data_IF_628451076155
#
_entry.id   IF_628451076155
#
_cell.length_a   1.000
_cell.length_b   1.000
_cell.length_c   1.000
_cell.angle_alpha   90.00
_cell.angle_beta   90.00
_cell.angle_gamma   90.00
#
_symmetry.space_group_name_H-M   'P 1'
#
loop_
_entity.id
_entity.type
_entity.pdbx_description
1 polymer ?
#
# COMPACT_ATOMS: atom_id res chain seq x y z
N UNK A 1 -14.03 -19.98 -9.94
CA UNK A 1 -15.14 -18.26 -9.84
C UNK A 1 -14.47 -17.52 -10.69
N UNK A 2 -15.33 -16.93 -10.83
CA UNK A 2 -15.02 -16.08 -12.12
C UNK A 2 -14.48 -14.23 -11.52
N UNK A 3 -13.02 -13.97 -11.89
CA UNK A 3 -12.57 -12.97 -11.08
C UNK A 3 -13.46 -11.58 -11.61
N UNK A 4 -13.54 -10.94 -10.21
CA UNK A 4 -14.58 -9.88 -10.37
C UNK A 4 -14.22 -8.72 -11.12
N UNK A 5 -14.56 -7.88 -12.39
CA UNK A 5 -13.78 -6.48 -12.81
C UNK A 5 -13.38 -5.63 -12.09
N UNK A 6 -12.95 -4.90 -11.54
CA UNK A 6 -12.69 -3.74 -10.60
C UNK A 6 -13.18 -2.46 -11.17
N UNK A 7 -14.92 -2.21 -11.09
CA UNK A 7 -15.92 -1.59 -11.63
C UNK A 7 -16.57 -0.98 -10.10
N UNK A 8 -17.17 0.06 -10.66
CA UNK A 8 -18.20 0.31 -9.34
C UNK A 8 -19.24 -0.45 -8.68
N UNK A 9 -19.58 -1.68 -9.39
CA UNK A 9 -20.87 -2.34 -8.73
C UNK A 9 -19.86 -3.62 -7.75
N UNK A 10 -18.98 -3.59 -8.48
CA UNK A 10 -17.82 -5.09 -7.49
C UNK A 10 -17.39 -3.78 -6.20
N UNK A 11 -16.81 -3.39 -6.50
CA UNK A 11 -15.79 -2.33 -5.26
C UNK A 11 -16.04 -0.84 -5.14
N UNK A 12 -17.04 -0.03 -5.64
CA UNK A 12 -17.30 1.30 -5.89
C UNK A 12 -18.54 1.34 -4.70
N UNK A 13 -19.50 2.61 -4.37
CA UNK A 13 -18.73 3.68 -5.48
C UNK A 13 -17.67 4.55 -5.18
N UNK A 14 -17.62 4.49 -3.83
CA UNK A 14 -15.79 5.09 -4.05
C UNK A 14 -14.98 3.88 -3.24
N UNK A 15 -13.21 4.79 -4.36
CA UNK A 15 -12.25 3.93 -3.02
C UNK A 15 -11.46 4.70 -2.46
N UNK A 16 -11.08 4.55 -0.83
CA UNK A 16 -10.28 5.09 0.07
C UNK A 16 -8.67 4.78 -0.73
N UNK A 17 -8.03 6.06 -0.68
CA UNK A 17 -6.22 5.51 -1.06
C UNK A 17 -5.70 6.41 0.44
N UNK A 18 -5.59 5.42 1.50
CA UNK A 18 -4.07 6.19 2.27
C UNK A 18 -2.65 6.41 1.73
N UNK A 19 -2.70 7.57 1.70
CA UNK A 19 -1.09 7.71 1.10
C UNK A 19 -1.13 8.66 -0.46
N UNK A 20 -2.83 9.04 -1.01
CA UNK A 20 -3.34 9.08 -2.18
C UNK A 20 -2.41 10.90 -3.30
N UNK A 21 -1.22 11.32 -2.47
CA UNK A 21 -0.75 12.76 -2.62
C UNK A 21 0.21 12.55 -3.51
N UNK A 22 1.03 11.20 -3.53
CA UNK A 22 2.04 11.72 -4.72
C UNK A 22 2.29 9.64 -4.66
N UNK A 23 3.33 9.49 -5.98
CA UNK A 23 3.91 8.30 -6.21
C UNK A 23 3.44 7.15 -6.91
N UNK A 24 3.38 6.32 -6.08
CA UNK A 24 2.43 5.47 -6.09
C UNK A 24 0.86 5.20 -5.49
N UNK A 25 0.72 6.06 -4.61
CA UNK A 25 -0.62 6.15 -4.07
C UNK A 25 -1.76 7.21 -5.13
N UNK A 26 -1.02 7.88 -5.93
CA UNK A 26 -1.34 8.37 -6.89
C UNK A 26 -1.69 7.91 -8.47
N UNK A 27 -0.57 7.16 -8.46
CA UNK A 27 -0.91 6.05 -9.42
C UNK A 27 -1.78 5.08 -9.14
N UNK A 28 -2.17 4.99 -8.17
CA UNK A 28 -3.88 4.13 -7.69
C UNK A 28 -4.85 4.97 -8.07
N UNK A 29 -4.70 6.20 -7.74
CA UNK A 29 -5.41 7.37 -7.85
C UNK A 29 -6.55 7.06 -9.73
N UNK A 30 -5.37 7.31 -10.46
CA UNK A 30 -5.26 7.50 -11.43
C UNK A 30 -6.08 5.72 -11.92
N UNK A 31 -5.44 4.97 -12.03
CA UNK A 31 -5.88 3.79 -11.92
C UNK A 31 -6.90 3.35 -11.93
N UNK A 32 -7.58 3.51 -10.49
CA UNK A 32 -9.16 3.46 -10.65
C UNK A 32 -9.91 4.29 -10.99
N UNK A 33 -9.91 5.75 -11.36
CA UNK A 33 -10.30 6.78 -11.33
C UNK A 33 -10.62 6.08 -13.12
N UNK A 34 -9.75 5.72 -13.77
CA UNK A 34 -10.10 5.39 -15.53
C UNK A 34 -10.97 4.19 -15.37
N UNK A 35 -11.01 3.83 -13.65
CA UNK A 35 -12.55 2.46 -14.42
C UNK A 35 -13.65 2.74 -13.89
N UNK A 36 -13.48 4.15 -13.30
CA UNK A 36 -14.89 4.77 -13.46
C UNK A 36 -15.72 4.81 -11.83
N UNK A 37 -13.93 4.73 -10.70
CA UNK A 37 -14.54 4.61 -9.27
C UNK A 37 -14.57 6.01 -8.63
N UNK A 38 -15.05 6.81 -7.97
CA UNK A 38 -15.14 7.79 -7.40
C UNK A 38 -13.87 8.01 -6.36
N UNK A 39 -13.19 8.63 -5.49
CA UNK A 39 -11.90 8.25 -4.73
C UNK A 39 -12.61 9.08 -3.62
N UNK A 40 -11.52 8.69 -2.33
CA UNK A 40 -11.46 9.53 -1.08
C UNK A 40 -9.73 9.10 -1.11
N UNK A 41 -9.10 10.43 -1.37
CA UNK A 41 -7.81 10.69 -1.20
C UNK A 41 -7.10 11.18 -0.19
N UNK A 42 -7.19 10.61 0.84
CA UNK A 42 -6.16 10.73 2.69
C UNK A 42 -4.78 10.91 2.85
N UNK A 43 -4.09 12.57 2.73
CA UNK A 43 -2.57 12.32 3.29
C UNK A 43 -2.51 13.66 4.06
N UNK A 44 -1.25 13.73 4.11
CA UNK A 44 -0.91 14.99 5.00
C UNK A 44 -0.30 15.88 4.40
N UNK A 45 -0.17 15.97 3.34
CA UNK A 45 0.18 17.33 2.42
C UNK A 45 -0.83 17.83 1.61
N UNK A 46 -1.64 18.84 1.80
CA UNK A 46 -2.58 19.34 1.50
C UNK A 46 -2.43 19.67 -0.42
N UNK A 47 -1.58 20.91 -0.08
CA UNK A 47 -1.55 21.35 -1.64
C UNK A 47 -0.92 19.87 -2.51
N UNK A 48 0.11 19.12 -2.21
CA UNK A 48 0.02 17.80 -3.08
C UNK A 48 -1.36 16.83 -3.13
N UNK A 49 -1.96 16.89 -1.67
CA UNK A 49 -3.57 15.85 -2.02
C UNK A 49 -4.39 16.87 -3.16
N UNK A 50 -4.40 17.74 -3.23
CA UNK A 50 -5.44 19.09 -3.76
C UNK A 50 -5.12 18.87 -5.17
N UNK A 51 -3.65 18.59 -5.53
CA UNK A 51 -3.28 19.06 -6.81
C UNK A 51 -3.11 17.25 -7.58
N UNK A 52 -2.95 16.50 -6.90
CA UNK A 52 -3.44 15.02 -7.08
C UNK A 52 -4.86 15.23 -7.47
N UNK A 53 -5.96 15.35 -6.61
CA UNK A 53 -7.30 15.42 -6.98
C UNK A 53 -7.81 16.18 -7.95
N UNK A 54 -7.65 17.36 -8.48
CA UNK A 54 -7.93 18.34 -9.51
C UNK A 54 -7.71 17.79 -10.88
N UNK A 55 -6.05 16.83 -10.66
CA UNK A 55 -6.13 16.23 -12.37
C UNK A 55 -6.48 15.28 -11.93
N UNK A 56 -6.67 14.14 -11.50
CA UNK A 56 -7.48 12.97 -11.78
C UNK A 56 -9.23 13.40 -11.96
N UNK A 57 -9.52 14.59 -10.97
CA UNK A 57 -11.21 15.08 -11.78
C UNK A 57 -10.97 15.34 -13.43
N UNK A 58 -9.80 15.96 -13.58
CA UNK A 58 -10.40 16.58 -15.02
C UNK A 58 -9.82 15.73 -15.91
N UNK A 59 -8.88 14.09 -15.46
CA UNK A 59 -8.27 13.18 -16.76
C UNK A 59 -9.74 12.63 -16.74
N UNK A 60 -10.35 11.93 -15.47
CA UNK A 60 -11.64 11.26 -15.80
C UNK A 60 -12.82 11.34 -15.38
N UNK A 61 -13.40 12.59 -15.32
CA UNK A 61 -14.66 12.79 -14.61
C UNK A 61 -15.30 12.14 -13.14
N UNK A 62 -14.29 11.80 -12.47
CA UNK A 62 -14.65 10.89 -11.17
C UNK A 62 -14.99 11.54 -9.98
N UNK A 63 -15.95 11.80 -9.12
CA UNK A 63 -15.97 12.80 -8.03
C UNK A 63 -14.35 12.30 -7.04
N UNK A 64 -13.87 13.38 -6.45
CA UNK A 64 -12.32 13.20 -5.36
C UNK A 64 -13.02 14.08 -4.65
N UNK A 65 -12.88 13.16 -3.20
CA UNK A 65 -13.23 13.74 -1.66
C UNK A 65 -11.43 14.16 -1.57
N UNK A 66 -11.15 14.94 -1.02
CA UNK A 66 -9.86 15.01 0.11
C UNK A 66 -9.89 15.15 1.26
N UNK A 67 -9.08 14.44 1.95
CA UNK A 67 -8.89 13.97 3.56
C UNK A 67 -7.80 14.36 3.89
N UNK A 68 -7.57 15.65 4.67
CA UNK A 68 -5.96 15.83 5.26
C UNK A 68 -6.01 15.33 6.61
N UNK A 69 -5.17 14.48 6.66
CA UNK A 69 -5.07 13.80 7.84
C UNK A 69 -3.74 13.06 8.22
N UNK A 70 -3.02 12.95 9.60
CA UNK A 70 -1.84 12.04 9.52
C UNK A 70 -2.58 10.72 9.77
N UNK A 71 -2.00 9.37 9.57
CA UNK A 71 -2.14 8.30 9.74
C UNK A 71 -1.80 7.83 11.23
N UNK A 72 -1.00 8.66 11.48
CA UNK A 72 -0.16 8.15 13.01
C UNK A 72 -1.35 8.65 13.98
N UNK A 73 -2.24 10.03 13.90
CA UNK A 73 -3.29 10.03 14.71
C UNK A 73 -4.63 9.63 14.02
N UNK A 74 -4.25 8.22 14.15
CA UNK A 74 -6.28 7.60 13.78
C UNK A 74 -7.00 7.95 14.42
N UNK A 75 -7.49 8.33 15.13
CA UNK A 75 -8.59 8.76 15.98
C UNK A 75 -9.28 9.82 15.21
N UNK A 76 -8.66 11.26 14.36
CA UNK A 76 -8.73 12.44 13.89
C UNK A 76 -8.95 11.40 12.45
N UNK A 77 -7.98 10.49 12.05
CA UNK A 77 -8.61 9.67 10.59
C UNK A 77 -9.73 9.10 10.39
N UNK A 78 -10.65 8.37 11.78
CA UNK A 78 -11.66 7.89 12.00
C UNK A 78 -12.50 8.77 11.81
N UNK A 79 -12.14 9.98 12.01
CA UNK A 79 -13.40 10.24 12.59
C UNK A 79 -13.66 11.37 11.35
N UNK A 80 -12.84 11.50 10.45
CA UNK A 80 -12.72 12.43 9.26
C UNK A 80 -13.55 11.47 8.12
N UNK A 81 -12.85 10.25 8.33
CA UNK A 81 -13.77 9.02 7.55
C UNK A 81 -14.92 8.83 7.72
N UNK A 82 -15.62 8.55 8.96
CA UNK A 82 -16.72 8.59 8.99
C UNK A 82 -17.57 9.48 8.82
N UNK A 83 -17.04 10.64 8.58
CA UNK A 83 -18.34 11.92 8.11
C UNK A 83 -18.26 11.65 7.19
N UNK A 84 -17.63 11.26 5.74
CA UNK A 84 -17.74 11.63 5.19
C UNK A 84 -19.05 10.97 4.22
N UNK A 85 -19.82 10.00 4.84
CA UNK A 85 -21.36 10.07 4.49
C UNK A 85 -21.66 8.81 2.85
N UNK A 86 -20.55 8.74 2.93
CA UNK A 86 -20.03 7.89 1.41
C UNK A 86 -19.65 6.27 1.81
N UNK A 87 -20.33 5.45 0.66
CA UNK A 87 -19.98 4.22 0.71
C UNK A 87 -18.66 3.82 0.20
N UNK A 88 -17.53 3.28 0.92
CA UNK A 88 -15.95 3.24 0.65
C UNK A 88 -15.96 1.54 0.58
N UNK A 89 -15.92 1.16 -1.05
CA UNK A 89 -16.26 -0.56 -1.85
C UNK A 89 -14.83 -0.72 -1.58
N UNK A 90 -13.71 0.16 -1.87
CA UNK A 90 -12.42 -0.14 -1.99
C UNK A 90 -11.75 0.75 -0.94
N UNK A 91 -10.48 0.10 -0.13
CA UNK A 91 -9.44 0.51 0.53
C UNK A 91 -8.07 0.00 -0.54
N UNK A 92 -7.57 1.01 -0.72
CA UNK A 92 -6.06 0.91 -1.00
C UNK A 92 -4.66 1.75 0.26
N UNK A 93 -4.08 0.79 1.24
CA UNK A 93 -3.12 1.37 2.04
C UNK A 93 -2.51 1.54 1.40
N UNK A 94 -1.75 2.60 1.10
CA UNK A 94 -0.26 2.88 0.33
C UNK A 94 0.80 3.72 1.24
N UNK A 95 0.11 4.73 2.41
CA UNK A 95 1.38 5.33 3.26
C UNK A 95 1.61 4.61 3.87
N UNK A 96 3.13 5.24 4.18
CA UNK A 96 4.28 4.92 4.78
C UNK A 96 5.39 5.65 5.40
N UNK A 97 5.66 5.37 6.49
CA UNK A 97 7.01 5.82 7.07
C UNK A 97 7.75 5.09 6.94
N UNK A 98 9.14 5.53 6.52
CA UNK A 98 10.32 4.18 6.51
C UNK A 98 11.69 5.02 7.62
N UNK A 99 11.73 4.51 8.93
CA UNK A 99 13.20 5.35 9.64
C UNK A 99 14.01 4.68 8.70
N UNK A 100 14.98 5.40 8.58
CA UNK A 100 16.54 4.89 7.48
C UNK A 100 17.65 4.80 8.61
N UNK A 101 18.63 4.30 9.01
CA UNK A 101 19.42 3.89 9.35
C UNK A 101 19.94 3.03 10.08
N UNK A 102 20.93 2.72 11.10
CA UNK A 102 21.47 2.15 12.11
C UNK A 102 20.18 1.94 13.27
N UNK A 103 20.14 0.74 13.55
CA UNK A 103 18.72 0.52 14.34
C UNK A 103 18.97 1.19 15.85
N UNK A 104 20.60 1.21 15.95
CA UNK A 104 20.91 2.16 17.57
C UNK A 104 20.43 4.18 17.40
N UNK A 105 20.46 4.52 15.88
CA UNK A 105 20.83 6.08 15.85
C UNK A 105 18.87 6.03 15.37
N UNK A 106 18.06 5.45 15.38
CA UNK A 106 16.99 5.43 15.31
C UNK A 106 16.18 6.02 16.31
N UNK A 107 15.33 7.36 16.73
CA UNK A 107 14.63 7.71 17.75
C UNK A 107 13.44 6.83 17.95
N UNK A 108 13.26 7.03 19.40
CA UNK A 108 12.16 6.17 19.86
C UNK A 108 10.63 6.76 19.26
N UNK A 109 10.77 8.14 18.94
CA UNK A 109 9.82 8.68 18.43
C UNK A 109 9.42 8.15 16.38
N UNK A 110 10.66 7.99 15.96
CA UNK A 110 10.55 7.94 14.44
C UNK A 110 10.40 6.02 14.37
N UNK A 111 10.55 5.08 15.83
CA UNK A 111 9.84 4.03 16.07
C UNK A 111 8.42 3.94 15.81
N UNK A 112 8.07 4.44 17.01
CA UNK A 112 6.59 5.03 17.22
C UNK A 112 5.79 5.42 15.83
N UNK A 113 6.64 6.40 15.33
CA UNK A 113 5.84 6.94 14.17
C UNK A 113 5.78 5.97 13.18
N UNK A 114 6.79 4.66 12.99
CA UNK A 114 6.79 3.60 12.05
C UNK A 114 5.26 2.48 12.15
N UNK A 115 5.00 2.37 13.46
CA UNK A 115 4.20 1.79 14.14
C UNK A 115 2.91 2.37 13.89
N UNK A 116 2.75 3.54 13.98
CA UNK A 116 1.82 3.95 14.23
C UNK A 116 1.01 4.39 12.61
N UNK A 117 2.18 4.55 11.58
CA UNK A 117 1.64 5.05 10.00
C UNK A 117 1.30 2.68 9.61
N UNK A 118 2.58 2.60 9.74
CA UNK A 118 2.39 1.19 8.69
C UNK A 118 1.76 0.29 9.38
N UNK A 119 1.72 -0.29 10.97
CA UNK A 119 1.30 -1.16 11.81
C UNK A 119 -0.59 -1.03 12.02
N UNK A 120 -0.26 0.04 12.90
CA UNK A 120 -1.96 0.61 13.52
C UNK A 120 -2.53 1.13 12.22
N UNK A 121 -2.31 1.83 11.53
CA UNK A 121 -2.87 2.84 10.47
C UNK A 121 -3.78 1.56 9.77
N UNK A 122 -2.90 0.98 9.14
CA UNK A 122 -3.70 -0.48 7.87
C UNK A 122 -4.54 -1.01 8.76
N UNK A 123 -4.60 -1.82 10.04
CA UNK A 123 -4.94 -2.38 11.02
C UNK A 123 -6.43 -2.40 11.55
N UNK A 124 -6.24 -0.34 11.38
CA UNK A 124 -7.51 -0.31 11.75
C UNK A 124 -8.55 0.21 11.20
N UNK A 125 -7.80 1.41 10.12
CA UNK A 125 -8.33 1.68 8.89
C UNK A 125 -8.88 0.35 8.12
N UNK A 126 -8.65 -0.91 7.84
CA UNK A 126 -8.86 -2.34 7.23
C UNK A 126 -10.59 -2.34 8.36
N UNK A 127 -10.17 -2.64 9.29
CA UNK A 127 -11.37 -3.00 10.29
C UNK A 127 -11.99 -1.83 10.24
N UNK A 128 -12.09 -0.74 10.34
CA UNK A 128 -13.11 0.38 9.91
C UNK A 128 -14.04 -0.13 8.54
N UNK A 129 -13.21 -0.12 7.67
CA UNK A 129 -14.25 -0.15 6.27
C UNK A 129 -14.60 -1.61 5.82
N UNK A 130 -13.96 -2.78 6.81
CA UNK A 130 -14.66 -4.26 6.61
C UNK A 130 -16.08 -4.52 6.96
N UNK A 131 -16.43 -4.06 7.84
CA UNK A 131 -17.73 -4.01 8.28
C UNK A 131 -18.95 -3.74 7.17
N UNK A 132 -18.90 -2.36 6.59
CA UNK A 132 -19.83 -1.97 5.83
C UNK A 132 -19.84 -2.66 4.59
N UNK A 133 -18.39 -3.45 4.01
CA UNK A 133 -18.11 -4.02 2.93
C UNK A 133 -18.90 -5.66 3.03
N UNK A 134 -18.57 -6.07 4.26
CA UNK A 134 -19.21 -7.42 4.63
C UNK A 134 -21.27 -7.20 4.74
N UNK A 135 -21.68 -6.30 4.96
CA UNK A 135 -23.23 -6.00 5.36
C UNK A 135 -23.75 -6.13 3.46
N UNK A 136 -22.32 -5.46 3.42
CA UNK A 136 -23.06 -5.50 1.42
C UNK A 136 -22.74 -6.27 0.49
N UNK A 137 -22.01 -7.33 1.18
CA UNK A 137 -21.19 -8.79 0.44
C UNK A 137 -20.44 -8.45 -0.77
N UNK A 138 -19.55 -6.86 -0.46
CA UNK A 138 -18.59 -6.76 -1.66
C UNK A 138 -17.88 -5.95 -0.94
N UNK A 139 -16.56 -5.86 -1.70
CA UNK A 139 -15.61 -4.89 -1.10
C UNK A 139 -13.90 -5.40 -1.85
N UNK A 140 -13.50 -4.60 -1.23
CA UNK A 140 -11.86 -4.84 -1.83
C UNK A 140 -10.92 -3.73 -0.66
N UNK A 141 -9.82 -5.12 -0.38
CA UNK A 141 -8.83 -3.84 0.72
C UNK A 141 -7.58 -4.38 0.25
N UNK A 142 -6.46 -3.16 -0.57
CA UNK A 142 -5.27 -3.79 -0.93
C UNK A 142 -4.31 -3.13 0.37
N UNK A 143 -3.63 -3.56 0.74
CA UNK A 143 -2.51 -3.43 1.68
C UNK A 143 -0.96 -3.65 0.73
N UNK A 144 -0.80 -2.35 0.95
CA UNK A 144 1.12 -1.95 0.54
C UNK A 144 2.38 -2.70 1.52
N UNK A 145 2.95 -4.11 1.02
CA UNK A 145 3.91 -4.76 1.57
C UNK A 145 5.39 -4.17 0.46
N UNK A 146 6.64 -4.59 0.80
CA UNK A 146 7.64 -4.55 0.39
C UNK A 146 8.09 -6.18 0.13
N UNK A 147 9.09 -6.37 -0.82
CA UNK A 147 10.06 -7.03 -0.70
C UNK A 147 11.34 -7.36 0.68
N UNK A 148 11.09 -5.95 1.21
CA UNK A 148 12.14 -6.09 2.64
C UNK A 148 11.73 -6.81 3.67
N UNK A 149 10.31 -6.85 3.04
CA UNK A 149 9.53 -7.67 4.52
C UNK A 149 9.63 -9.16 4.33
N UNK A 150 10.11 -9.61 3.06
CA UNK A 150 10.58 -11.06 2.77
C UNK A 150 11.36 -11.38 3.81
N UNK A 151 12.22 -10.83 4.83
CA UNK A 151 13.77 -10.76 5.59
C UNK A 151 13.85 -10.13 6.37
N UNK A 152 15.12 -9.91 7.23
CA UNK A 152 15.49 -8.94 7.89
C UNK A 152 16.36 -8.01 6.81
N UNK A 153 16.12 -6.73 7.42
CA UNK A 153 16.64 -5.75 6.13
C UNK A 153 17.83 -4.78 7.05
N UNK A 154 18.77 -4.69 7.04
CA UNK A 154 19.43 -4.10 8.13
C UNK A 154 19.48 -2.69 7.44
N UNK A 155 19.72 -1.67 8.02
CA UNK A 155 18.95 -0.05 8.04
C UNK A 155 17.88 0.03 8.03
N UNK A 156 17.03 -0.77 7.48
CA UNK A 156 15.41 -0.78 7.34
C UNK A 156 14.91 -1.54 8.32
N UNK A 157 15.69 -1.87 9.60
CA UNK A 157 14.75 -3.47 10.30
C UNK A 157 13.10 -3.16 10.66
N UNK A 158 12.98 -1.67 11.23
CA UNK A 158 11.93 -1.30 11.92
C UNK A 158 10.41 -1.76 10.58
N UNK A 159 10.81 -0.83 9.45
CA UNK A 159 10.41 -0.85 8.22
C UNK A 159 10.29 -2.26 7.37
N UNK A 160 11.19 -2.71 7.26
CA UNK A 160 10.96 -4.30 6.69
C UNK A 160 9.60 -5.06 7.95
N UNK A 161 10.45 -4.85 8.95
CA UNK A 161 9.16 -5.51 10.50
C UNK A 161 7.87 -5.31 9.88
N UNK A 162 7.55 -3.91 9.86
CA UNK A 162 5.64 -3.49 9.26
C UNK A 162 5.77 -4.13 8.19
N UNK A 163 6.43 -3.72 7.18
CA UNK A 163 5.92 -4.57 6.08
C UNK A 163 5.81 -6.16 6.01
N UNK A 164 6.66 -6.39 6.48
CA UNK A 164 6.28 -8.47 6.16
C UNK A 164 4.87 -8.10 7.46
N UNK A 165 4.30 -7.23 8.50
CA UNK A 165 3.17 -7.50 9.41
C UNK A 165 1.88 -7.50 8.29
N UNK A 166 2.30 -6.13 7.32
CA UNK A 166 0.99 -6.21 6.11
C UNK A 166 0.59 -7.45 5.13
N UNK A 167 2.11 -7.89 4.90
CA UNK A 167 1.60 -8.84 4.19
C UNK A 167 0.88 -10.02 4.83
N UNK A 168 1.20 -10.81 6.22
CA UNK A 168 0.71 -11.75 7.18
C UNK A 168 -0.70 -11.47 7.34
N UNK A 169 -1.15 -9.91 7.53
CA UNK A 169 -2.22 -9.31 7.75
C UNK A 169 -3.46 -9.91 6.60
N UNK A 170 -2.68 -9.25 5.81
CA UNK A 170 -3.52 -9.13 4.36
C UNK A 170 -3.90 -10.87 3.61
N UNK A 171 -2.70 -12.19 4.46
CA UNK A 171 -3.04 -13.01 4.13
C UNK A 171 -4.34 -13.90 5.21
N UNK A 172 -4.21 -13.37 6.20
CA UNK A 172 -5.11 -13.49 7.19
C UNK A 172 -6.45 -13.40 6.65
N UNK A 173 -6.33 -11.58 6.82
CA UNK A 173 -8.39 -11.01 6.16
C UNK A 173 -8.47 -11.49 4.81
N UNK A 174 -7.39 -12.17 4.13
CA UNK A 174 -8.10 -12.49 2.87
C UNK A 174 -8.88 -14.07 2.69
N UNK A 175 -8.83 -15.15 4.04
CA UNK A 175 -9.39 -15.88 4.32
C UNK A 175 -10.65 -15.61 5.49
N UNK A 176 -10.72 -15.01 6.15
CA UNK A 176 -11.68 -14.39 6.84
C UNK A 176 -12.92 -13.75 6.27
N UNK A 177 -12.14 -12.88 5.49
CA UNK A 177 -13.80 -11.72 4.29
C UNK A 177 -13.70 -12.64 3.17
N UNK A 178 -13.41 -13.82 2.33
CA UNK A 178 -13.85 -14.26 1.04
C UNK A 178 -15.29 -14.84 1.39
N UNK A 179 -15.22 -15.55 2.33
CA UNK A 179 -16.97 -16.03 2.58
C UNK A 179 -17.78 -15.32 2.25
N UNK A 180 -17.42 -13.37 2.99
CA UNK A 180 -18.49 -12.62 3.03
C UNK A 180 -18.42 -11.59 1.75
N UNK A 181 -17.61 -12.09 0.71
CA UNK A 181 -17.67 -11.80 -0.99
C UNK A 181 -16.25 -10.39 -0.33
N UNK A 182 -15.62 -10.19 0.20
CA UNK A 182 -14.44 -9.20 0.40
C UNK A 182 -13.36 -9.64 -0.03
N UNK A 183 -12.52 -9.28 -0.87
CA UNK A 183 -11.29 -9.55 -1.35
C UNK A 183 -10.46 -8.57 -0.43
N UNK A 184 -9.60 -9.60 -0.21
CA UNK A 184 -7.78 -9.16 0.29
C UNK A 184 -6.58 -9.40 -0.46
N UNK A 185 -6.01 -8.28 -0.55
CA UNK A 185 -4.70 -8.35 -1.53
C UNK A 185 -3.63 -7.68 -0.47
N UNK A 186 -2.43 -8.94 -0.29
CA UNK A 186 -1.08 -7.81 0.34
C UNK A 186 -0.18 -7.54 -1.72
N UNK A 187 -0.16 -6.12 -1.93
CA UNK A 187 1.01 -6.08 -2.90
C UNK A 187 2.21 -5.85 -2.53
N UNK A 188 2.65 -6.72 -2.51
CA UNK A 188 4.54 -7.11 -2.16
C UNK A 188 5.64 -6.53 -2.92
N UNK A 189 5.93 -5.47 -3.05
CA UNK A 189 6.60 -4.32 -4.29
C UNK A 189 7.82 -4.51 -4.15
N UNK A 190 8.87 -4.59 -5.34
CA UNK A 190 10.22 -3.84 -5.04
C UNK A 190 10.67 -2.65 -5.16
N UNK A 191 11.69 -2.05 -5.45
CA UNK A 191 11.39 -0.88 -5.93
C UNK A 191 10.54 0.13 -6.62
N UNK A 192 10.46 0.96 -6.61
CA UNK A 192 9.31 1.70 -7.02
C UNK A 192 9.69 3.34 -7.58
N UNK A 193 9.66 3.64 -9.08
CA UNK A 193 9.69 5.08 -9.51
C UNK A 193 8.94 5.50 -8.88
N UNK A 194 8.79 6.68 -7.81
CA UNK A 194 8.58 7.78 -6.95
C UNK A 194 9.12 8.84 -6.52
N UNK A 195 8.81 9.64 -6.74
CA UNK A 195 9.12 11.15 -6.65
C UNK A 195 10.14 11.24 -5.11
N UNK A 196 9.58 10.17 -4.01
CA UNK A 196 10.76 9.93 -2.91
C UNK A 196 11.65 9.15 -3.22
N UNK A 197 11.55 8.15 -4.08
CA UNK A 197 12.69 7.52 -4.22
C UNK A 197 13.94 7.92 -5.14
N UNK A 198 13.30 8.90 -6.17
CA UNK A 198 14.50 9.82 -7.11
C UNK A 198 15.07 10.72 -6.57
N UNK A 199 14.49 11.22 -4.93
CA UNK A 199 15.23 12.24 -4.29
C UNK A 199 16.38 11.47 -3.25
N UNK A 200 15.62 9.93 -3.25
CA UNK A 200 16.97 9.16 -1.47
C UNK A 200 17.94 8.49 -2.80
N UNK A 201 17.95 8.37 -4.01
CA UNK A 201 18.98 7.24 -5.18
C UNK A 201 19.58 8.45 -5.88
N UNK A 202 20.75 8.71 -5.74
CA UNK A 202 21.55 9.50 -6.71
C UNK A 202 22.29 8.64 -8.05
N UNK A 203 22.11 7.35 -8.21
CA UNK A 203 22.40 6.33 -8.99
C UNK A 203 21.61 5.78 -9.49
N UNK A 204 21.99 4.23 -10.39
CA UNK A 204 21.21 3.43 -11.22
C UNK A 204 20.47 3.00 -10.20
N UNK A 205 18.86 3.09 -11.02
CA UNK A 205 17.88 1.94 -10.20
C UNK A 205 17.97 0.68 -9.84
N UNK A 206 17.70 0.23 -8.55
CA UNK A 206 18.07 -0.90 -8.45
C UNK A 206 16.96 -2.51 -9.51
N UNK A 207 18.51 -3.23 -9.13
CA UNK A 207 17.23 -4.29 -10.43
C UNK A 207 15.52 -4.72 -9.66
N UNK A 208 15.21 -4.44 -11.23
CA UNK A 208 13.12 -5.09 -10.87
C UNK A 208 12.77 -3.84 -10.28
N UNK A 209 13.00 -2.20 -10.60
CA UNK A 209 12.57 -1.48 -9.93
C UNK A 209 11.17 -0.88 -10.83
N UNK A 210 10.01 -0.57 -10.97
CA UNK A 210 9.11 -0.53 -11.60
C UNK A 210 8.24 0.89 -12.06
N UNK A 211 7.67 1.46 -12.57
CA UNK A 211 7.07 2.66 -12.82
C UNK A 211 5.86 2.48 -11.81
N UNK A 212 5.63 3.53 -10.85
CA UNK A 212 4.40 3.61 -10.22
C UNK A 212 2.84 3.26 -10.71
N UNK A 213 2.70 3.11 -11.94
CA UNK A 213 1.30 3.10 -12.51
C UNK A 213 1.13 1.59 -12.95
N UNK A 214 2.73 0.86 -13.12
CA UNK A 214 2.40 -0.42 -13.66
C UNK A 214 2.39 -1.38 -12.52
N UNK A 215 2.99 -0.99 -11.15
CA UNK A 215 2.63 -1.18 -9.99
C UNK A 215 1.10 -1.80 -9.74
N UNK A 216 0.67 -0.37 -9.71
CA UNK A 216 -0.78 0.05 -9.17
C UNK A 216 -1.91 -1.16 -10.27
N UNK A 217 -1.46 -1.28 -11.37
CA UNK A 217 -2.38 -1.75 -12.43
C UNK A 217 -2.15 -3.62 -12.33
N UNK A 218 -0.86 -3.69 -11.73
CA UNK A 218 -0.64 -5.13 -11.48
C UNK A 218 -1.45 -5.49 -10.35
N UNK A 219 -1.34 -4.75 -9.13
CA UNK A 219 -1.97 -4.90 -7.93
C UNK A 219 -3.41 -5.40 -8.24
N UNK A 220 -3.73 -3.89 -9.35
CA UNK A 220 -5.22 -4.08 -8.85
C UNK A 220 -5.97 -5.31 -10.14
N UNK A 221 -5.29 -5.38 -10.94
CA UNK A 221 -5.20 -6.80 -11.74
C UNK A 221 -5.33 -8.23 -10.69
N UNK A 222 -4.72 -8.33 -10.14
CA UNK A 222 -4.42 -9.12 -9.09
C UNK A 222 -5.50 -9.63 -7.90
N UNK A 223 -6.15 -8.41 -7.63
CA UNK A 223 -7.13 -8.40 -6.32
C UNK A 223 -8.24 -9.32 -6.52
N UNK A 224 -8.97 -10.24 -5.72
CA UNK A 224 -9.57 -11.00 -5.55
C UNK A 224 -9.19 -12.41 -6.40
N UNK A 225 -8.25 -12.44 -7.00
CA UNK A 225 -7.14 -13.62 -7.53
C UNK A 225 -6.38 -14.38 -6.54
N UNK A 226 -5.98 -13.91 -5.13
CA UNK A 226 -5.49 -14.56 -4.10
C UNK A 226 -4.74 -13.65 -3.14
N UNK A 227 -4.21 -14.02 -2.06
CA UNK A 227 -3.73 -13.15 -1.04
C UNK A 227 -2.52 -12.25 -1.26
N UNK A 228 -1.82 -12.59 -2.23
CA UNK A 228 0.07 -11.82 -2.58
C UNK A 228 0.02 -11.84 -3.58
N UNK A 229 0.16 -10.70 -4.17
CA UNK A 229 1.13 -10.53 -5.84
C UNK A 229 2.46 -9.49 -5.47
N UNK A 230 3.03 -9.90 -6.70
CA UNK A 230 4.59 -9.33 -6.15
C UNK A 230 4.75 -8.42 -7.53
N UNK A 231 4.73 -7.56 -7.80
CA UNK A 231 4.84 -6.79 -9.39
C UNK A 231 6.30 -7.14 -9.67
N UNK A 232 5.86 -7.58 -11.10
CA UNK A 232 7.28 -7.46 -11.95
C UNK A 232 8.20 -9.04 -12.09
N UNK A 233 8.12 -9.54 -13.15
CA UNK A 233 8.89 -10.77 -13.16
C UNK A 233 10.13 -11.63 -12.73
N UNK A 234 10.87 -9.82 -12.68
CA UNK A 234 12.32 -9.88 -12.08
C UNK A 234 12.49 -9.91 -10.47
N UNK A 235 11.30 -9.27 -9.71
CA UNK A 235 10.72 -9.33 -8.69
C UNK A 235 10.05 -10.45 -8.08
N UNK A 236 9.06 -11.16 -9.12
CA UNK A 236 8.64 -12.28 -8.20
C UNK A 236 10.15 -13.28 -8.40
N UNK A 237 10.64 -13.69 -9.71
CA UNK A 237 11.94 -14.48 -8.99
C UNK A 237 12.58 -14.27 -8.17
N UNK A 238 13.23 -13.11 -8.02
CA UNK A 238 14.14 -12.63 -6.78
C UNK A 238 12.96 -13.07 -5.10
N UNK A 239 12.52 -12.80 -4.93
CA UNK A 239 11.18 -13.21 -4.38
C UNK A 239 11.21 -14.93 -3.54
N UNK A 240 11.16 -15.38 -5.06
CA UNK A 240 10.85 -16.51 -4.79
C UNK A 240 12.28 -17.56 -4.39
N UNK A 241 13.44 -16.94 -5.23
CA UNK A 241 14.99 -17.46 -5.07
C UNK A 241 15.50 -17.58 -3.86
N UNK A 242 14.71 -15.95 -2.99
CA UNK A 242 15.27 -15.56 -1.86
C UNK A 242 15.11 -16.67 -0.78
N UNK A 243 13.35 -16.37 -0.94
CA UNK A 243 12.85 -17.56 0.36
C UNK A 243 12.71 -18.80 -0.25
N UNK A 244 13.20 -19.77 -1.25
CA UNK A 244 13.38 -20.86 -1.22
C UNK A 244 14.79 -21.28 -1.50
N UNK A 245 15.40 -21.12 -1.87
CA UNK A 245 16.83 -21.51 -2.38
C UNK A 245 18.03 -21.06 -1.37
N UNK A 246 17.63 -19.92 -0.78
CA UNK A 246 18.50 -19.45 0.37
C UNK A 246 18.48 -19.36 1.53
N UNK A 247 19.39 -20.07 2.62
CA UNK A 247 19.03 -20.12 3.79
C UNK A 247 19.10 -18.67 4.55
N UNK A 248 18.24 -18.05 5.28
CA UNK A 248 17.67 -17.11 5.88
C UNK A 248 18.95 -15.88 6.43
N UNK A 249 20.41 -16.56 6.74
CA UNK A 249 21.60 -15.93 6.78
C UNK A 249 22.06 -15.34 5.73
N UNK A 250 22.03 -16.22 5.00
CA UNK A 250 22.27 -15.68 2.97
C UNK A 250 21.65 -14.45 2.63
N UNK A 251 20.04 -14.85 2.71
CA UNK A 251 19.05 -13.73 2.73
C UNK A 251 19.21 -12.28 3.17
N UNK A 252 19.48 -12.42 4.13
CA UNK A 252 19.45 -10.91 5.19
C UNK A 252 21.20 -10.56 4.81
N UNK A 253 22.25 -11.57 4.57
CA UNK A 253 23.28 -10.64 4.41
C UNK A 253 23.69 -10.35 2.58
N UNK A 254 22.48 -10.69 1.80
CA UNK A 254 22.30 -10.13 0.14
C UNK A 254 21.63 -8.55 0.57
N UNK A 255 20.52 -8.81 1.32
CA UNK A 255 20.30 -7.68 1.77
C UNK A 255 20.81 -6.59 2.23
N UNK A 256 21.96 -6.66 2.80
CA UNK A 256 22.60 -5.40 3.69
C UNK A 256 23.62 -5.36 2.62
N UNK A 257 23.94 -6.04 1.54
CA UNK A 257 24.68 -5.08 0.63
C UNK A 257 23.58 -4.27 -0.15
N UNK A 258 22.31 -4.31 -0.26
CA UNK A 258 21.55 -3.80 -0.51
C UNK A 258 21.28 -2.55 -0.16
N UNK A 259 20.93 -2.88 1.43
CA UNK A 259 20.56 -1.19 2.46
C UNK A 259 21.59 -0.77 2.74
N UNK A 260 22.83 -1.16 2.53
CA UNK A 260 24.32 -0.48 3.24
C UNK A 260 24.81 0.39 2.78
N UNK A 261 24.26 1.11 1.46
CA UNK A 261 24.07 2.53 0.77
C UNK A 261 23.08 3.46 1.32
N UNK A 262 22.31 3.06 1.98
CA UNK A 262 20.99 3.52 2.87
C UNK A 262 21.23 4.26 4.03
N UNK A 263 22.38 5.47 4.70
CA UNK A 263 22.89 5.92 5.75
C UNK A 263 22.17 7.96 5.21
#
# INVERSE_FOLDING_TARGET
MATRSLDPTSYGPYALIAGGSEGLGAAFAEAIARRGLNLVLLARREEQLTATAAHVTHAHGVDVITVVADMADFDDVKKKVTRLGVDIGLLVYDAAYAPIGRFEDVTDDQLAQAVAVNVRGPLLLAKLLSAPMIERGRGGIVLMSSLAGAQGSPNIAAYAATKAFNTILAEGLWSELKPHGVDVLACVAGAILTPGYQRAESSRPAPGTLPAAEVAEQALRALGKGPVVVPGAVNKLGRFVLMRLFSRRAAIALMSKNTGGLS
#
